data_IF_923912815746
#
_entry.id   IF_923912815746
#
_cell.length_a   1.000
_cell.length_b   1.000
_cell.length_c   1.000
_cell.angle_alpha   90.00
_cell.angle_beta   90.00
_cell.angle_gamma   90.00
#
_symmetry.space_group_name_H-M   'P 1'
#
loop_
_entity.id
_entity.type
_entity.pdbx_description
1 polymer ?
#
# COMPACT_ATOMS: atom_id res chain seq x y z
N UNK A 1 -70.57 -4.38 8.53
CA UNK A 1 -70.02 -4.57 9.52
C UNK A 1 -68.64 -4.52 9.34
N UNK A 2 -67.70 -3.85 9.30
CA UNK A 2 -66.45 -2.82 8.65
C UNK A 2 -65.17 -3.77 9.51
N UNK A 3 -64.27 -4.65 9.08
CA UNK A 3 -62.95 -5.05 9.99
C UNK A 3 -62.04 -3.70 9.30
N UNK A 4 -61.75 -3.46 10.07
CA UNK A 4 -60.77 -2.84 10.21
C UNK A 4 -59.33 -3.79 10.34
N UNK A 5 -58.40 -4.23 9.70
CA UNK A 5 -57.09 -4.52 9.40
C UNK A 5 -55.86 -3.61 10.06
N UNK A 6 -55.09 -3.98 11.10
CA UNK A 6 -54.02 -2.60 11.39
C UNK A 6 -52.39 -3.45 11.05
N UNK A 7 -51.93 -3.24 10.26
CA UNK A 7 -50.48 -3.92 10.09
C UNK A 7 -49.66 -3.41 11.16
N UNK A 8 -48.78 -3.75 12.02
CA UNK A 8 -47.77 -3.44 12.88
C UNK A 8 -46.72 -3.79 12.30
N UNK A 9 -45.39 -2.98 11.73
CA UNK A 9 -44.10 -3.54 11.30
C UNK A 9 -43.41 -3.13 12.45
N UNK A 10 -43.55 -3.94 13.09
CA UNK A 10 -42.62 -4.07 14.15
C UNK A 10 -40.77 -4.44 14.11
N UNK A 11 -40.43 -3.54 14.30
CA UNK A 11 -38.71 -3.42 13.90
C UNK A 11 -38.07 -4.85 14.53
N UNK A 12 -37.43 -5.48 13.19
CA UNK A 12 -37.33 -6.76 14.22
C UNK A 12 -35.53 -6.06 14.64
N UNK A 13 -35.43 -6.17 15.85
CA UNK A 13 -33.93 -6.18 16.24
C UNK A 13 -33.23 -7.32 15.79
N UNK A 14 -32.14 -7.07 15.03
CA UNK A 14 -31.14 -8.16 14.37
C UNK A 14 -30.15 -8.66 15.03
N UNK A 15 -30.56 -9.57 16.11
CA UNK A 15 -29.33 -9.91 17.37
C UNK A 15 -28.23 -10.39 16.41
N UNK A 16 -27.09 -10.02 16.28
CA UNK A 16 -25.76 -10.17 15.61
C UNK A 16 -25.59 -11.70 16.42
N UNK A 17 -25.67 -12.49 15.85
CA UNK A 17 -25.09 -13.80 16.53
C UNK A 17 -23.94 -13.75 16.87
N UNK A 18 -23.57 -14.05 18.53
CA UNK A 18 -22.12 -13.76 19.42
C UNK A 18 -21.06 -14.22 18.43
N UNK A 19 -21.50 -15.47 17.78
CA UNK A 19 -20.31 -15.88 17.40
C UNK A 19 -19.89 -15.95 15.64
N UNK A 20 -20.29 -14.73 15.20
CA UNK A 20 -20.28 -13.97 14.10
C UNK A 20 -19.20 -13.29 14.23
N UNK A 21 -18.73 -12.59 15.78
CA UNK A 21 -17.29 -11.59 15.49
C UNK A 21 -16.71 -12.31 15.26
N UNK A 22 -16.15 -13.30 15.99
CA UNK A 22 -14.73 -14.11 16.15
C UNK A 22 -14.74 -14.79 14.60
N UNK A 23 -15.11 -14.90 14.00
CA UNK A 23 -15.97 -15.33 12.34
C UNK A 23 -15.33 -14.44 11.44
N UNK A 24 -15.70 -13.27 11.57
CA UNK A 24 -15.50 -12.08 10.79
C UNK A 24 -14.09 -11.45 11.17
N UNK A 25 -13.44 -11.50 11.97
CA UNK A 25 -12.52 -11.43 12.66
C UNK A 25 -10.85 -12.53 11.85
N UNK A 26 -11.89 -13.81 11.79
CA UNK A 26 -11.16 -14.45 11.01
C UNK A 26 -10.69 -14.44 9.80
N UNK A 27 -11.76 -14.14 8.85
CA UNK A 27 -12.14 -13.82 7.49
C UNK A 27 -11.54 -12.83 7.16
N UNK A 28 -11.70 -11.70 8.04
CA UNK A 28 -10.90 -10.61 8.09
C UNK A 28 -9.29 -10.47 7.91
N UNK A 29 -8.97 -11.37 8.69
CA UNK A 29 -7.45 -11.75 8.80
C UNK A 29 -6.99 -12.19 7.84
N UNK A 30 -7.43 -13.16 7.64
CA UNK A 30 -7.04 -14.50 6.00
C UNK A 30 -7.38 -13.58 4.62
N UNK A 31 -8.77 -12.37 4.77
CA UNK A 31 -8.53 -11.65 3.45
C UNK A 31 -7.32 -10.97 3.66
N UNK A 32 -6.51 -10.04 4.80
CA UNK A 32 -5.65 -9.04 4.89
C UNK A 32 -4.09 -10.05 4.48
N UNK A 33 -4.45 -10.84 4.99
CA UNK A 33 -3.14 -11.99 4.58
C UNK A 33 -3.19 -12.61 3.13
N UNK A 34 -4.22 -12.37 2.23
CA UNK A 34 -4.52 -12.54 0.54
C UNK A 34 -3.95 -11.18 0.16
N UNK A 35 -4.38 -9.91 0.73
CA UNK A 35 -4.03 -8.91 0.39
C UNK A 35 -2.82 -9.03 -0.10
N UNK A 36 -2.29 -8.67 -0.79
CA UNK A 36 -0.46 -8.10 -1.12
C UNK A 36 -0.50 -7.27 -0.62
N UNK A 37 0.72 -7.46 0.24
CA UNK A 37 1.32 -6.48 0.95
C UNK A 37 1.67 -5.26 0.15
N UNK A 38 0.77 -4.00 0.13
CA UNK A 38 1.29 -2.95 -0.26
C UNK A 38 1.98 -2.61 -0.98
N UNK A 39 2.15 -2.36 -2.29
CA UNK A 39 2.91 -2.12 -3.47
C UNK A 39 3.67 -0.48 -2.71
N UNK A 40 3.34 -0.04 -1.80
CA UNK A 40 3.86 1.19 -1.65
C UNK A 40 5.29 1.15 -0.79
N UNK A 41 5.58 0.45 -0.12
CA UNK A 41 6.41 -0.43 0.38
C UNK A 41 7.82 -0.64 -0.88
N UNK A 42 6.93 -1.75 -1.90
CA UNK A 42 7.95 -2.10 -2.65
C UNK A 42 8.60 -1.12 -3.66
N UNK A 43 7.92 -0.02 -4.38
CA UNK A 43 8.83 0.95 -5.20
C UNK A 43 9.28 2.19 -4.55
N UNK A 44 9.14 2.25 -3.01
CA UNK A 44 10.18 2.67 -2.02
C UNK A 44 11.72 2.06 -2.30
N UNK A 45 11.72 0.86 -1.91
CA UNK A 45 12.70 -0.03 -2.02
C UNK A 45 13.86 0.24 -3.41
N UNK A 46 12.56 -0.03 -4.05
CA UNK A 46 12.66 0.01 -5.46
C UNK A 46 13.58 1.26 -6.30
N UNK A 47 12.99 2.09 -5.80
CA UNK A 47 13.62 3.73 -6.07
C UNK A 47 15.37 4.15 -5.52
N UNK A 48 15.32 3.39 -4.76
CA UNK A 48 16.60 3.48 -3.28
C UNK A 48 17.85 2.67 -3.88
N UNK A 49 16.91 1.48 -4.39
CA UNK A 49 18.03 0.74 -5.43
C UNK A 49 18.84 0.61 -6.41
N UNK A 50 17.62 1.59 -7.45
CA UNK A 50 18.36 2.07 -8.68
C UNK A 50 19.16 3.47 -8.32
N UNK A 51 18.81 4.06 -7.57
CA UNK A 51 19.80 5.30 -7.04
C UNK A 51 20.93 4.75 -6.88
N UNK A 52 21.09 3.82 -6.14
CA UNK A 52 22.36 3.14 -5.58
C UNK A 52 22.98 2.50 -6.79
N UNK A 53 22.31 2.54 -7.82
CA UNK A 53 23.52 1.63 -8.96
C UNK A 53 23.64 2.54 -9.80
N UNK A 54 23.04 3.73 -9.98
CA UNK A 54 23.27 4.83 -11.10
C UNK A 54 24.34 4.92 -10.09
N UNK A 55 24.46 5.38 -9.08
CA UNK A 55 25.36 5.99 -7.75
C UNK A 55 26.84 5.07 -7.95
N UNK A 56 26.82 3.41 -8.20
CA UNK A 56 28.18 2.89 -8.68
C UNK A 56 28.15 3.10 -9.96
N UNK A 57 27.67 3.32 -10.75
CA UNK A 57 27.92 3.77 -12.47
C UNK A 57 28.90 5.12 -12.32
N UNK A 58 28.68 5.79 -11.53
CA UNK A 58 28.93 7.38 -11.41
C UNK A 58 30.22 7.23 -10.73
N UNK A 59 30.52 6.31 -10.02
CA UNK A 59 32.10 6.17 -9.38
C UNK A 59 32.68 5.68 -10.49
N UNK A 60 32.33 5.05 -12.22
CA UNK A 60 32.99 4.50 -12.32
C UNK A 60 33.87 5.31 -13.44
N UNK A 61 33.11 6.77 -13.62
CA UNK A 61 33.90 7.84 -14.58
C UNK A 61 34.15 8.97 -13.56
N UNK A 62 34.20 9.18 -12.20
CA UNK A 62 35.11 10.06 -11.28
C UNK A 62 36.20 9.98 -11.86
N UNK A 63 36.97 9.02 -12.44
CA UNK A 63 38.47 9.17 -12.99
C UNK A 63 38.59 9.90 -14.25
N UNK A 64 37.72 9.69 -15.12
CA UNK A 64 37.92 9.63 -16.77
C UNK A 64 37.17 11.04 -17.01
N UNK A 65 35.45 11.03 -16.19
CA UNK A 65 34.82 12.75 -16.37
C UNK A 65 34.53 12.70 -15.02
N UNK A 66 34.71 13.77 -14.49
CA UNK A 66 34.18 13.79 -12.90
C UNK A 66 32.91 14.76 -12.96
N UNK A 67 32.68 15.41 -14.27
CA UNK A 67 31.60 16.52 -14.45
C UNK A 67 30.39 15.79 -14.90
N UNK A 68 30.33 14.41 -15.77
CA UNK A 68 29.27 13.44 -15.45
C UNK A 68 29.08 12.60 -15.03
N UNK A 69 30.08 12.26 -13.64
CA UNK A 69 29.84 11.45 -12.57
C UNK A 69 29.08 12.62 -11.39
N UNK A 70 29.32 13.72 -11.89
CA UNK A 70 28.65 14.59 -10.76
C UNK A 70 27.30 14.80 -10.73
N UNK A 71 26.63 14.89 -11.87
CA UNK A 71 25.45 14.67 -12.80
C UNK A 71 24.90 13.64 -12.93
N UNK A 72 25.57 11.96 -12.76
CA UNK A 72 24.68 11.43 -12.35
C UNK A 72 24.85 10.70 -10.88
N UNK A 73 25.16 11.44 -9.56
CA UNK A 73 24.70 11.65 -8.47
C UNK A 73 23.71 12.17 -8.48
N UNK A 74 23.76 14.05 -9.28
CA UNK A 74 22.58 14.71 -8.85
C UNK A 74 21.16 14.17 -9.31
N UNK A 75 21.41 13.10 -10.60
CA UNK A 75 20.40 12.31 -11.03
C UNK A 75 19.71 11.46 -10.43
N UNK A 76 20.98 10.63 -9.80
CA UNK A 76 20.39 9.63 -8.85
C UNK A 76 19.53 9.89 -7.34
N UNK A 77 20.04 11.37 -6.84
CA UNK A 77 19.19 11.70 -5.62
C UNK A 77 18.01 12.13 -5.83
N UNK A 78 18.25 13.14 -6.91
CA UNK A 78 16.48 13.56 -7.71
C UNK A 78 15.96 12.18 -7.96
N UNK A 79 16.04 10.94 -8.06
CA UNK A 79 15.18 9.87 -8.07
C UNK A 79 14.75 9.36 -7.19
N UNK A 80 15.80 9.61 -6.48
CA UNK A 80 15.55 8.90 -4.89
C UNK A 80 14.16 9.92 -4.33
N UNK A 81 14.38 11.51 -4.56
CA UNK A 81 13.49 12.49 -4.23
C UNK A 81 11.82 11.76 -4.89
N UNK A 82 12.17 11.60 -6.24
CA UNK A 82 10.89 11.43 -6.87
C UNK A 82 10.20 10.30 -6.53
N UNK A 83 10.73 9.34 -6.43
CA UNK A 83 9.90 7.82 -6.71
C UNK A 83 10.27 7.14 -4.96
N UNK A 84 11.14 7.63 -3.86
CA UNK A 84 11.09 7.05 -3.03
C UNK A 84 10.44 8.08 -1.93
N UNK A 85 9.10 8.39 -1.93
CA UNK A 85 8.29 9.22 -1.04
C UNK A 85 6.79 8.54 -1.44
#
# INVERSE_FOLDING_TARGET
>A
MTTTTMDLQVPQQRTAPRLAAPFAAAFAALLNALKPAERVNVEENQAAREAADVRVMARQYLKTDPGFAADLFAAADRHEELYGN
#
